data_IF_615820540963
#
_entry.id   IF_615820540963
#
_cell.length_a   1.000
_cell.length_b   1.000
_cell.length_c   1.000
_cell.angle_alpha   90.00
_cell.angle_beta   90.00
_cell.angle_gamma   90.00
#
_symmetry.space_group_name_H-M   'P 1'
#
loop_
_entity.id
_entity.type
_entity.pdbx_description
1 polymer ?
#
# COMPACT_ATOMS: atom_id res chain seq x y z
N UNK A 1 -5.17 12.88 25.99
CA UNK A 1 -4.43 13.00 24.82
C UNK A 1 -4.20 13.96 24.40
N UNK A 2 -2.88 14.90 24.39
CA UNK A 2 -3.00 16.58 24.21
C UNK A 2 -2.92 16.63 22.21
N UNK A 3 -4.09 17.49 22.06
CA UNK A 3 -4.56 18.02 21.12
C UNK A 3 -3.72 18.44 20.34
N UNK A 4 -2.52 18.27 19.64
CA UNK A 4 -1.83 18.33 18.47
C UNK A 4 -2.27 18.96 17.65
N UNK A 5 -2.25 19.93 17.24
CA UNK A 5 -3.08 21.12 15.90
C UNK A 5 -2.59 20.49 14.84
N UNK A 6 -3.67 19.12 14.31
CA UNK A 6 -2.98 18.12 12.93
C UNK A 6 -2.24 19.31 11.39
N UNK A 7 -2.54 20.74 11.50
CA UNK A 7 -2.11 20.97 10.47
C UNK A 7 -0.96 21.53 11.07
N UNK A 8 0.22 21.29 12.27
CA UNK A 8 1.57 21.83 12.08
C UNK A 8 2.30 20.88 11.72
N UNK A 9 3.11 20.90 10.70
CA UNK A 9 4.59 20.49 10.68
C UNK A 9 5.71 20.85 11.15
N UNK A 10 6.72 19.91 11.55
CA UNK A 10 8.06 20.29 12.55
C UNK A 10 7.55 21.86 13.33
N UNK A 11 6.48 21.88 14.11
CA UNK A 11 5.84 22.98 15.03
C UNK A 11 5.53 24.44 14.15
N UNK A 12 5.02 24.44 12.44
CA UNK A 12 4.67 25.21 11.35
C UNK A 12 3.15 25.13 10.70
N UNK A 13 2.78 25.85 10.27
CA UNK A 13 1.30 25.19 9.15
C UNK A 13 2.48 25.82 8.16
N UNK A 14 1.05 24.91 6.89
CA UNK A 14 1.75 24.68 5.33
C UNK A 14 2.25 26.38 5.14
N UNK A 15 0.97 26.99 5.14
CA UNK A 15 1.32 28.85 5.41
C UNK A 15 2.53 29.05 5.94
N UNK A 16 2.69 28.83 6.57
CA UNK A 16 4.35 29.23 7.55
C UNK A 16 5.47 28.96 6.77
N UNK A 17 5.14 27.76 6.26
CA UNK A 17 6.33 27.19 4.92
C UNK A 17 6.25 28.11 3.88
N UNK A 18 5.38 28.55 3.67
CA UNK A 18 4.92 29.19 1.91
C UNK A 18 4.63 28.01 1.55
N UNK A 19 4.35 27.29 1.52
CA UNK A 19 4.11 25.73 1.03
C UNK A 19 3.05 26.53 0.23
N UNK A 20 2.81 25.45 -1.14
CA UNK A 20 1.47 25.80 -1.27
C UNK A 20 0.41 24.78 -1.02
N UNK A 21 -0.62 24.80 -0.16
CA UNK A 21 -2.00 24.21 0.37
C UNK A 21 -2.73 23.03 -0.43
N UNK A 22 -2.12 23.38 -1.09
CA UNK A 22 -2.85 22.65 -2.62
C UNK A 22 -1.67 20.99 -3.06
N UNK A 23 -1.05 21.38 -2.60
CA UNK A 23 0.55 20.12 -3.09
C UNK A 23 0.01 19.14 -1.47
N UNK A 24 0.20 17.57 -2.34
CA UNK A 24 -0.19 16.82 -1.20
C UNK A 24 1.97 16.25 -0.81
N UNK A 25 1.56 16.03 0.41
CA UNK A 25 3.16 15.40 1.06
C UNK A 25 2.56 14.65 1.67
N UNK A 26 3.75 13.64 1.84
CA UNK A 26 3.95 12.54 3.10
C UNK A 26 4.33 12.89 4.20
N UNK A 27 2.98 12.94 5.05
CA UNK A 27 3.67 12.58 6.90
C UNK A 27 3.68 11.69 7.27
N UNK A 28 3.32 10.46 7.30
CA UNK A 28 3.79 8.99 7.30
C UNK A 28 5.09 9.06 7.71
N UNK A 29 5.15 8.22 8.72
CA UNK A 29 6.92 8.21 9.06
C UNK A 29 7.96 9.74 9.38
N UNK A 30 7.14 10.58 9.42
CA UNK A 30 7.64 12.11 9.83
C UNK A 30 8.15 12.06 11.32
N UNK A 31 9.54 12.68 11.83
CA UNK A 31 9.42 12.80 13.21
C UNK A 31 9.03 14.34 13.66
N UNK A 32 7.88 15.07 13.00
CA UNK A 32 7.22 16.30 13.51
C UNK A 32 6.26 15.89 14.47
N UNK A 33 5.88 14.80 14.95
CA UNK A 33 5.16 14.87 16.58
C UNK A 33 6.59 15.15 17.72
N UNK A 34 7.56 15.11 17.58
CA UNK A 34 8.69 15.25 18.71
C UNK A 34 9.80 15.73 18.29
N UNK A 35 9.91 16.34 17.09
CA UNK A 35 10.78 17.33 16.79
C UNK A 35 9.81 18.63 15.96
N UNK A 36 10.97 19.71 15.74
CA UNK A 36 10.78 21.07 15.53
C UNK A 36 11.63 21.31 14.17
N UNK A 37 12.04 20.33 13.74
CA UNK A 37 13.16 20.34 12.46
C UNK A 37 13.25 18.80 12.02
N UNK A 38 13.50 18.41 10.89
CA UNK A 38 14.07 17.45 9.48
C UNK A 38 15.65 17.34 10.00
N UNK A 39 16.35 15.96 9.87
CA UNK A 39 17.37 15.30 9.51
C UNK A 39 17.70 14.74 9.22
N UNK A 40 19.01 13.81 8.97
CA UNK A 40 19.10 12.71 8.17
C UNK A 40 18.83 11.17 9.23
N UNK A 41 18.42 11.19 9.93
CA UNK A 41 18.44 10.96 11.77
C UNK A 41 16.87 11.13 11.90
N UNK A 42 16.07 9.50 11.96
CA UNK A 42 15.08 9.44 12.17
C UNK A 42 15.74 8.39 13.54
N UNK A 43 14.50 8.64 14.33
CA UNK A 43 13.99 7.24 15.76
C UNK A 43 13.30 6.55 15.62
N UNK A 44 12.49 6.81 14.19
CA UNK A 44 11.30 5.67 13.91
C UNK A 44 11.69 4.72 13.54
N UNK A 45 10.92 3.55 13.77
CA UNK A 45 11.25 2.32 13.52
C UNK A 45 10.97 2.21 12.24
N UNK A 46 11.83 1.01 11.30
CA UNK A 46 11.35 0.43 9.97
C UNK A 46 10.07 -0.79 10.61
N UNK A 47 8.91 -0.75 9.67
CA UNK A 47 7.74 -1.89 10.15
C UNK A 47 7.97 -2.85 9.20
N UNK A 48 8.61 -4.22 9.55
CA UNK A 48 8.71 -5.00 8.23
C UNK A 48 7.41 -6.16 8.24
N UNK A 49 6.73 -6.27 9.23
CA UNK A 49 5.73 -7.14 9.74
C UNK A 49 5.32 -6.11 10.77
N UNK A 50 3.77 -5.87 10.23
CA UNK A 50 2.73 -5.33 11.52
C UNK A 50 1.38 -6.41 11.71
N UNK A 51 0.63 -5.77 13.10
CA UNK A 51 -0.43 -6.95 13.50
C UNK A 51 -1.66 -6.61 12.49
N UNK A 52 -1.55 -5.12 11.77
CA UNK A 52 -2.67 -5.12 11.25
C UNK A 52 -2.76 -5.97 9.51
N UNK A 53 -1.71 -6.07 9.11
CA UNK A 53 -1.03 -6.66 8.06
C UNK A 53 -1.42 -8.37 8.48
N UNK A 54 -1.27 -9.38 9.51
CA UNK A 54 -1.32 -10.49 9.79
C UNK A 54 -2.75 -10.46 9.80
N UNK A 55 -3.61 -9.54 10.25
CA UNK A 55 -5.27 -9.21 10.64
C UNK A 55 -5.81 -9.50 8.88
N UNK A 56 -5.73 -8.68 8.14
CA UNK A 56 -5.55 -8.19 6.50
C UNK A 56 -5.70 -9.18 5.65
N UNK A 57 -4.40 -10.04 5.73
CA UNK A 57 -3.66 -11.27 5.43
C UNK A 57 -4.60 -12.55 5.85
N UNK A 58 -4.89 -12.58 6.73
CA UNK A 58 -6.28 -13.88 7.38
C UNK A 58 -7.62 -13.63 7.26
N UNK A 59 -7.41 -12.16 7.00
CA UNK A 59 -9.15 -11.90 6.29
C UNK A 59 -9.37 -12.22 5.35
N UNK A 60 -8.47 -12.15 3.97
CA UNK A 60 -8.28 -12.35 3.21
C UNK A 60 -8.01 -13.66 2.24
N UNK A 61 -6.97 -13.92 3.16
CA UNK A 61 -7.25 -16.03 2.80
C UNK A 61 -8.87 -16.77 3.78
N UNK A 62 -9.14 -16.09 4.33
CA UNK A 62 -10.67 -16.13 4.72
C UNK A 62 -11.42 -15.99 3.60
N UNK A 63 -11.50 -14.83 2.98
CA UNK A 63 -12.57 -14.35 1.94
C UNK A 63 -12.54 -15.21 1.05
N UNK A 64 -11.17 -15.88 0.13
CA UNK A 64 -10.76 -16.75 -0.58
C UNK A 64 -11.55 -18.45 -0.10
N UNK A 65 -11.88 -18.51 0.96
CA UNK A 65 -12.21 -19.94 1.26
C UNK A 65 -13.74 -19.85 1.34
N UNK A 66 -14.38 -18.92 1.36
CA UNK A 66 -15.93 -18.50 1.46
C UNK A 66 -16.63 -18.19 2.64
N UNK A 67 -15.20 -17.55 3.72
CA UNK A 67 -15.06 -16.95 5.09
C UNK A 67 -16.00 -15.77 5.28
N UNK A 68 -16.54 -15.06 4.83
CA UNK A 68 -16.98 -13.57 5.05
C UNK A 68 -17.08 -13.50 6.24
N UNK A 69 -18.41 -13.90 6.87
CA UNK A 69 -18.57 -13.47 7.78
C UNK A 69 -17.38 -13.99 9.15
N UNK A 70 -16.21 -14.48 8.98
CA UNK A 70 -15.57 -14.74 10.19
C UNK A 70 -14.16 -13.75 9.29
N UNK A 71 -14.33 -13.60 8.35
CA UNK A 71 -13.54 -12.20 7.83
C UNK A 71 -13.56 -10.75 8.04
N UNK A 72 -14.85 -10.69 8.31
CA UNK A 72 -15.32 -9.06 8.58
C UNK A 72 -15.39 -8.14 9.93
N UNK A 73 -15.05 -9.16 11.32
CA UNK A 73 -14.73 -9.00 12.53
C UNK A 73 -13.05 -8.43 12.02
N UNK A 74 -11.83 -9.11 11.24
CA UNK A 74 -10.66 -9.11 10.99
C UNK A 74 -10.47 -7.74 10.91
N UNK A 75 -11.15 -7.27 9.91
CA UNK A 75 -11.33 -5.91 8.93
C UNK A 75 -11.70 -4.86 10.18
N UNK A 76 -12.97 -4.86 10.93
CA UNK A 76 -13.23 -4.07 11.90
C UNK A 76 -11.94 -4.18 12.82
N UNK A 77 -11.21 -5.02 12.97
CA UNK A 77 -10.72 -4.58 14.39
C UNK A 77 -9.87 -3.65 13.90
N UNK A 78 -9.06 -3.46 12.47
CA UNK A 78 -8.08 -2.53 12.09
C UNK A 78 -8.97 -1.24 11.98
N UNK A 79 -10.16 -1.17 11.38
CA UNK A 79 -10.79 -0.03 10.93
C UNK A 79 -11.40 0.47 12.35
N UNK A 80 -11.82 -0.37 13.40
CA UNK A 80 -12.12 0.16 14.95
C UNK A 80 -10.43 1.16 15.96
N UNK A 81 -9.42 0.40 15.46
CA UNK A 81 -8.38 0.95 15.90
C UNK A 81 -8.26 2.88 15.52
N UNK A 82 -8.36 2.90 14.55
CA UNK A 82 -8.67 4.44 13.85
C UNK A 82 -9.84 4.95 13.94
N UNK A 83 -10.59 4.74 14.75
CA UNK A 83 -12.34 4.95 15.35
C UNK A 83 -12.49 5.24 13.94
N UNK A 84 -12.71 4.41 13.21
CA UNK A 84 -13.49 4.42 11.97
C UNK A 84 -14.99 4.01 12.24
N UNK A 85 -16.23 3.33 11.81
CA UNK A 85 -17.20 2.79 12.04
C UNK A 85 -17.25 1.10 11.56
N UNK A 86 -17.40 0.54 12.36
CA UNK A 86 -17.50 -1.18 11.85
C UNK A 86 -18.57 -1.06 10.80
N UNK A 87 -18.08 -1.99 10.10
CA UNK A 87 -19.06 -2.49 8.52
C UNK A 87 -19.63 -3.42 9.08
N UNK A 88 -20.72 -3.78 8.67
CA UNK A 88 -21.95 -4.67 8.89
C UNK A 88 -22.66 -5.37 7.80
N UNK A 89 -23.48 -6.49 8.22
CA UNK A 89 -24.04 -6.76 6.99
C UNK A 89 -23.23 -8.36 6.10
N UNK A 90 -23.72 -8.74 5.54
CA UNK A 90 -23.19 -10.08 4.55
C UNK A 90 -22.59 -9.52 3.52
N UNK A 91 -21.23 -10.47 2.93
CA UNK A 91 -20.67 -9.60 1.94
C UNK A 91 -20.44 -11.03 0.70
N UNK A 92 -20.54 -10.99 -0.35
CA UNK A 92 -19.83 -11.87 -1.82
C UNK A 92 -18.17 -11.89 -1.37
N UNK A 93 -18.29 -13.22 -1.38
CA UNK A 93 -16.15 -12.90 -1.77
C UNK A 93 -15.85 -12.43 -2.42
N UNK A 94 -16.28 -11.80 -3.70
CA UNK A 94 -16.13 -10.44 -4.25
C UNK A 94 -15.66 -8.76 -3.84
N UNK A 95 -16.95 -8.94 -2.96
CA UNK A 95 -17.39 -7.54 -2.46
C UNK A 95 -16.79 -7.66 -0.89
N UNK A 96 -15.80 -8.81 -0.43
CA UNK A 96 -15.22 -8.95 1.01
C UNK A 96 -13.55 -8.57 0.42
N UNK A 97 -13.41 -8.74 -0.89
CA UNK A 97 -12.26 -9.37 -1.74
C UNK A 97 -11.57 -7.58 -1.62
N UNK A 98 -12.71 -7.32 -2.77
CA UNK A 98 -12.23 -5.30 -2.83
C UNK A 98 -11.91 -4.70 -1.41
N UNK A 99 -13.33 -4.92 -1.00
CA UNK A 99 -13.10 -4.00 0.72
C UNK A 99 -11.72 -4.24 1.02
N UNK A 100 -10.99 -5.62 1.44
CA UNK A 100 -9.88 -5.93 1.70
C UNK A 100 -8.85 -5.20 1.21
N UNK A 101 -9.00 -4.87 -0.02
CA UNK A 101 -7.66 -4.34 -1.61
C UNK A 101 -8.09 -2.61 -1.10
N UNK A 102 -8.83 -2.60 -0.36
CA UNK A 102 -9.26 -1.15 -0.51
C UNK A 102 -8.62 -0.73 1.15
N UNK A 103 -8.73 -1.73 2.00
CA UNK A 103 -8.42 -0.90 3.15
C UNK A 103 -6.80 -1.41 3.38
N UNK A 104 -6.07 -2.58 2.59
CA UNK A 104 -4.75 -2.68 2.68
C UNK A 104 -4.07 -1.16 2.10
N UNK A 105 -4.70 -0.77 0.79
CA UNK A 105 -4.10 0.09 0.43
C UNK A 105 -3.70 1.63 1.32
N UNK A 106 -5.20 1.48 2.13
CA UNK A 106 -5.36 2.80 3.14
C UNK A 106 -4.70 2.56 4.07
N UNK A 107 -4.52 1.37 4.70
CA UNK A 107 -3.47 1.05 5.78
C UNK A 107 -1.98 1.08 5.63
N UNK A 108 -1.72 0.65 4.60
CA UNK A 108 0.13 0.56 4.55
C UNK A 108 0.56 1.48 3.35
N UNK A 109 -0.58 2.72 3.04
CA UNK A 109 0.73 3.48 2.12
C UNK A 109 1.22 4.10 2.80
N UNK A 110 2.64 3.91 1.78
CA UNK A 110 4.22 4.23 1.82
C UNK A 110 4.93 2.95 2.56
N UNK A 111 4.13 1.82 2.85
CA UNK A 111 4.85 0.95 3.42
C UNK A 111 5.36 -0.52 2.38
N UNK A 112 5.59 -0.16 1.13
CA UNK A 112 6.46 -0.32 0.80
C UNK A 112 5.48 -1.79 0.16
N UNK A 113 4.41 -1.98 0.32
CA UNK A 113 3.55 -3.46 -0.16
C UNK A 113 3.02 -3.61 -1.50
N UNK A 114 2.47 -2.17 -1.63
CA UNK A 114 1.73 -2.04 -2.95
C UNK A 114 1.95 -2.48 -3.71
N UNK A 115 2.69 -2.64 -4.69
CA UNK A 115 3.48 -3.37 -5.74
C UNK A 115 3.79 -4.93 -5.56
N UNK A 116 3.61 -5.58 -4.42
CA UNK A 116 3.15 -6.90 -3.79
C UNK A 116 2.01 -7.63 -4.10
N UNK A 117 1.21 -6.56 -3.59
CA UNK A 117 -0.16 -6.89 -3.50
C UNK A 117 -0.96 -6.70 -4.58
N UNK A 118 -0.53 -5.64 -5.39
CA UNK A 118 -0.92 -5.55 -6.71
C UNK A 118 -1.06 -7.17 -7.56
N UNK A 119 0.63 -7.29 -7.66
CA UNK A 119 0.92 -8.55 -8.28
C UNK A 119 0.72 -9.45 -7.98
N UNK A 120 0.42 -10.16 -6.59
CA UNK A 120 0.03 -11.30 -6.48
C UNK A 120 -1.37 -11.07 -6.69
N UNK A 121 -2.50 -10.16 -6.70
CA UNK A 121 -3.94 -10.15 -7.20
C UNK A 121 -4.03 -10.53 -8.39
N UNK A 122 -3.05 -10.99 -9.05
CA UNK A 122 -3.45 -11.11 -10.53
C UNK A 122 -3.71 -9.69 -11.57
N UNK A 123 -3.43 -8.87 -10.87
CA UNK A 123 -4.00 -7.73 -11.17
C UNK A 123 -3.16 -7.06 -12.63
N UNK A 124 -1.97 -7.27 -13.03
CA UNK A 124 -0.77 -7.56 -14.07
C UNK A 124 -0.92 -8.52 -15.01
N UNK A 125 -1.68 -9.99 -14.66
CA UNK A 125 -1.49 -10.76 -15.81
C UNK A 125 -2.31 -10.71 -16.74
N UNK A 126 -3.23 -9.65 -16.77
CA UNK A 126 -4.21 -9.61 -17.63
C UNK A 126 -4.77 -8.29 -18.14
N UNK A 127 -4.84 -7.61 -19.53
CA UNK A 127 -5.34 -6.25 -20.03
C UNK A 127 -6.31 -5.80 -19.00
N UNK A 128 -7.43 -6.39 -18.89
CA UNK A 128 -8.73 -5.98 -17.74
C UNK A 128 -7.87 -5.11 -16.28
N UNK A 129 -7.11 -6.54 -16.11
CA UNK A 129 -6.62 -5.97 -14.63
C UNK A 129 -5.79 -4.32 -14.77
N UNK A 130 -4.58 -4.24 -15.82
CA UNK A 130 -4.14 -3.56 -16.43
C UNK A 130 -4.71 -1.89 -16.54
N UNK A 131 -5.49 -2.38 -17.09
CA UNK A 131 -6.77 -1.09 -17.75
C UNK A 131 -7.37 -0.62 -16.49
N UNK A 132 -7.28 -1.34 -15.20
CA UNK A 132 -8.02 -1.09 -13.87
C UNK A 132 -7.31 -0.82 -13.13
N UNK A 133 -6.02 -0.59 -13.27
CA UNK A 133 -4.87 0.06 -12.57
C UNK A 133 -4.83 1.56 -13.10
N UNK A 134 -4.31 1.37 -14.78
CA UNK A 134 -4.69 2.62 -15.58
C UNK A 134 -5.23 3.78 -14.95
N UNK A 135 -6.96 2.84 -14.94
CA UNK A 135 -7.96 4.02 -14.51
C UNK A 135 -7.66 5.27 -13.18
N UNK A 136 -6.76 4.29 -12.33
CA UNK A 136 -6.83 5.04 -11.06
C UNK A 136 -5.18 5.60 -11.12
N UNK A 137 -4.68 5.52 -11.71
CA UNK A 137 -3.01 5.68 -11.60
C UNK A 137 -2.48 5.69 -12.90
N UNK A 138 -1.84 6.88 -13.61
CA UNK A 138 -1.69 7.48 -14.93
C UNK A 138 0.17 6.71 -15.16
N UNK A 139 1.21 6.48 -13.75
CA UNK A 139 2.27 5.70 -13.84
C UNK A 139 1.85 4.20 -14.47
N UNK A 140 0.18 3.75 -14.60
CA UNK A 140 0.91 2.52 -15.33
C UNK A 140 0.47 3.02 -16.66
N UNK A 141 0.43 3.73 -17.08
CA UNK A 141 0.09 4.02 -18.86
C UNK A 141 1.18 3.70 -19.51
N UNK A 142 2.09 3.62 -18.83
CA UNK A 142 3.49 3.30 -19.92
C UNK A 142 3.74 1.55 -19.45
N UNK A 143 2.13 0.70 -18.99
CA UNK A 143 3.22 -0.93 -18.10
C UNK A 143 2.81 -1.80 -19.55
N UNK A 144 3.55 -2.58 -19.96
CA UNK A 144 3.51 -3.49 -20.70
C UNK A 144 3.17 -4.84 -20.17
N UNK A 145 1.70 -5.52 -20.77
CA UNK A 145 1.92 -6.45 -20.39
C UNK A 145 2.75 -7.97 -20.60
N UNK A 146 3.31 -8.58 -19.88
CA UNK A 146 4.06 -9.54 -20.26
C UNK A 146 5.46 -9.62 -20.10
N UNK A 147 5.29 -8.34 -20.12
CA UNK A 147 7.38 -7.23 -19.66
C UNK A 147 7.25 -7.00 -18.51
N UNK A 148 6.50 -5.64 -18.23
CA UNK A 148 6.52 -4.43 -16.72
C UNK A 148 6.26 -5.57 -15.48
N UNK A 149 6.00 -6.53 -15.15
CA UNK A 149 6.01 -7.16 -14.14
C UNK A 149 7.03 -7.43 -13.40
N UNK A 150 8.46 -7.37 -14.13
CA UNK A 150 9.74 -7.88 -13.79
C UNK A 150 10.20 -7.31 -14.41
N UNK A 151 11.78 -7.34 -13.45
CA UNK A 151 12.19 -6.08 -13.54
C UNK A 151 14.00 -7.17 -14.62
N UNK A 152 14.71 -6.09 -15.57
CA UNK A 152 15.60 -6.86 -16.58
C UNK A 152 16.66 -7.73 -15.28
N UNK A 153 16.64 -8.81 -15.70
CA UNK A 153 18.02 -9.66 -15.04
C UNK A 153 19.20 -8.45 -15.53
N UNK A 154 20.43 -8.11 -14.56
CA UNK A 154 21.36 -7.39 -15.08
C UNK A 154 22.32 -8.27 -16.22
N UNK A 155 23.07 -7.35 -17.08
CA UNK A 155 23.29 -7.85 -18.11
C UNK A 155 24.69 -8.56 -18.12
N UNK A 156 25.38 -8.09 -17.21
CA UNK A 156 26.51 -9.30 -16.06
C UNK A 156 26.46 -10.17 -15.62
N UNK A 157 24.97 -10.70 -15.01
CA UNK A 157 24.80 -12.16 -15.00
C UNK A 157 24.68 -12.76 -16.16
N UNK A 158 24.12 -12.53 -17.10
CA UNK A 158 23.76 -13.15 -18.50
C UNK A 158 25.48 -13.57 -18.58
N UNK A 159 25.88 -12.60 -19.00
CA UNK A 159 27.21 -12.87 -19.56
C UNK A 159 28.23 -13.87 -18.40
N UNK A 160 27.65 -14.05 -17.13
CA UNK A 160 28.72 -14.79 -16.75
C UNK A 160 28.04 -16.42 -16.58
N UNK A 161 26.88 -16.19 -16.27
CA UNK A 161 25.99 -17.78 -17.07
C UNK A 161 25.00 -18.20 -17.48
N UNK A 162 25.72 -18.66 -18.88
CA UNK A 162 24.80 -18.64 -20.13
C UNK A 162 23.66 -20.09 -19.81
N UNK A 163 23.85 -20.44 -18.94
CA UNK A 163 22.30 -21.17 -18.47
C UNK A 163 20.94 -20.75 -18.05
N UNK A 164 21.23 -19.09 -17.45
CA UNK A 164 20.08 -17.99 -17.08
C UNK A 164 19.57 -17.31 -18.88
N UNK A 165 18.28 -17.25 -17.96
CA UNK A 165 17.22 -17.06 -19.79
C UNK A 165 16.71 -15.71 -19.30
N UNK A 166 17.50 -14.20 -20.06
CA UNK A 166 16.59 -13.50 -19.52
C UNK A 166 14.71 -13.38 -18.95
N UNK A 167 14.61 -12.54 -18.66
CA UNK A 167 12.99 -12.30 -18.28
C UNK A 167 12.02 -11.62 -19.87
N UNK A 168 11.00 -12.37 -19.94
CA UNK A 168 10.05 -11.82 -21.31
C UNK A 168 10.78 -10.17 -21.97
N UNK A 169 10.60 -10.07 -22.69
CA UNK A 169 10.91 -8.47 -23.32
C UNK A 169 11.93 -7.88 -22.98
N UNK A 170 13.01 -8.26 -22.43
CA UNK A 170 13.89 -7.22 -21.71
C UNK A 170 15.10 -8.52 -22.80
#
# INVERSE_FOLDING_TARGET
MSSLNPDLFYGRTFTQWGWNPNQQYWRKYLNDRTRTTENFTSGINYRLIRYADILLMQAEALTEQGQQNTALPLVNRVRNRVNLASLTGTYTQDAMRQLIRSERAKEFAGEGVRWYDILRWGLMDDQAGIDALKARDSDFTNFVLGKSKLLPIPQRDLDIDPGVTQNPGY
#
